data_IF_160032829080
#
_entry.id   IF_160032829080
#
_cell.length_a   1.000
_cell.length_b   1.000
_cell.length_c   1.000
_cell.angle_alpha   90.00
_cell.angle_beta   90.00
_cell.angle_gamma   90.00
#
_symmetry.space_group_name_H-M   'P 1'
#
loop_
_entity.id
_entity.type
_entity.pdbx_description
1 polymer ?
#
# COMPACT_ATOMS: atom_id res chain seq x y z
N UNK A 1 1.69 -2.53 -46.98
CA UNK A 1 1.48 -1.37 -45.65
C UNK A 1 1.34 0.20 -45.72
N UNK A 2 0.16 0.85 -45.90
CA UNK A 2 0.32 1.84 -45.92
C UNK A 2 0.66 3.03 -44.71
N UNK A 3 0.88 3.82 -44.80
CA UNK A 3 1.73 4.71 -43.90
C UNK A 3 0.38 4.93 -42.62
N UNK A 4 -0.90 5.15 -42.98
CA UNK A 4 -1.91 4.73 -41.85
C UNK A 4 -2.12 3.46 -40.73
N UNK A 5 -2.18 2.39 -41.67
CA UNK A 5 -2.04 1.43 -40.91
C UNK A 5 -0.65 1.22 -40.02
N UNK A 6 0.39 1.53 -40.32
CA UNK A 6 1.68 1.88 -39.22
C UNK A 6 1.43 2.76 -38.24
N UNK A 7 0.86 4.02 -38.50
CA UNK A 7 0.27 4.57 -37.44
C UNK A 7 -0.57 4.13 -36.17
N UNK A 8 -1.63 3.29 -36.82
CA UNK A 8 -2.55 2.52 -36.04
C UNK A 8 -1.97 1.70 -35.13
N UNK A 9 -1.19 0.80 -35.99
CA UNK A 9 -0.11 -0.44 -34.80
C UNK A 9 0.64 0.06 -33.57
N UNK A 10 1.02 1.18 -34.24
CA UNK A 10 1.90 1.94 -32.68
C UNK A 10 1.33 2.60 -31.80
N UNK A 11 -0.02 3.39 -32.43
CA UNK A 11 -0.76 3.90 -31.18
C UNK A 11 -1.70 2.81 -30.61
N UNK A 12 -2.14 1.21 -31.19
CA UNK A 12 -2.95 0.57 -30.23
C UNK A 12 -1.70 -0.12 -29.36
N UNK A 13 -0.64 -0.25 -29.46
CA UNK A 13 0.67 -0.70 -28.77
C UNK A 13 0.98 0.41 -27.18
N UNK A 14 1.03 1.82 -28.06
CA UNK A 14 1.18 2.65 -26.64
C UNK A 14 0.01 2.25 -25.84
N UNK A 15 -1.21 1.86 -26.28
CA UNK A 15 -2.66 1.79 -25.04
C UNK A 15 -2.31 0.46 -24.71
N UNK A 16 -1.47 -0.26 -24.54
CA UNK A 16 -1.35 -1.86 -23.87
C UNK A 16 -0.26 -1.77 -23.07
N UNK A 17 0.01 -0.64 -22.44
CA UNK A 17 0.83 -0.37 -21.33
C UNK A 17 -0.09 -0.76 -19.99
N UNK A 18 0.88 -1.51 -18.88
CA UNK A 18 -0.39 -1.91 -17.34
C UNK A 18 -0.33 -0.97 -16.66
N UNK A 19 -2.05 -0.43 -16.41
CA UNK A 19 -1.98 0.46 -15.38
C UNK A 19 -1.03 -0.22 -13.96
N UNK A 20 -0.19 1.18 -13.81
CA UNK A 20 0.73 1.10 -12.75
C UNK A 20 0.75 -0.32 -11.69
N UNK A 21 1.65 -0.95 -10.69
CA UNK A 21 1.88 -1.41 -9.71
C UNK A 21 0.86 -0.83 -8.87
N UNK A 22 -0.29 -0.83 -8.66
CA UNK A 22 -0.36 -0.28 -7.14
C UNK A 22 -0.74 -1.44 -6.18
N UNK A 23 -0.34 -1.16 -5.29
CA UNK A 23 -0.40 -2.24 -3.81
C UNK A 23 -2.02 -2.20 -3.72
N UNK A 24 -2.03 -3.65 -3.49
CA UNK A 24 -3.88 -3.86 -2.64
C UNK A 24 -3.75 -4.41 -1.73
N UNK A 25 -4.78 -4.73 -1.27
CA UNK A 25 -5.23 -5.22 0.38
C UNK A 25 -4.37 -6.95 0.48
N UNK A 26 -4.66 -7.26 -0.55
CA UNK A 26 -3.76 -8.61 -0.79
C UNK A 26 -2.67 -8.82 -0.31
N UNK A 27 -1.59 -7.81 -1.25
CA UNK A 27 -0.07 -7.92 -1.09
C UNK A 27 0.17 -7.09 0.10
N UNK A 28 -0.32 -6.13 0.51
CA UNK A 28 -0.06 -5.68 2.16
C UNK A 28 -0.16 -6.84 3.06
N UNK A 29 -1.76 -7.25 2.95
CA UNK A 29 -1.47 -8.40 3.95
C UNK A 29 -0.38 -9.49 3.80
N UNK A 30 0.26 -10.25 3.00
CA UNK A 30 1.21 -10.61 2.57
C UNK A 30 2.18 -10.25 3.46
N UNK A 31 2.89 -8.64 3.07
CA UNK A 31 3.61 -8.12 3.20
C UNK A 31 3.52 -8.04 5.22
N UNK A 32 2.78 -8.03 5.95
CA UNK A 32 2.32 -7.67 7.17
C UNK A 32 2.68 -9.24 7.82
N UNK A 33 1.86 -9.81 7.12
CA UNK A 33 2.20 -11.63 7.77
C UNK A 33 3.70 -11.93 7.95
N UNK A 34 4.49 -11.49 6.50
CA UNK A 34 5.90 -11.57 6.54
C UNK A 34 6.89 -10.42 7.62
N UNK A 35 6.30 -9.58 7.83
CA UNK A 35 6.71 -8.49 8.99
C UNK A 35 6.46 -9.37 10.57
N UNK A 36 5.31 -9.76 10.69
CA UNK A 36 4.89 -10.43 11.95
C UNK A 36 6.29 -11.65 12.25
N UNK A 37 6.22 -12.24 11.01
CA UNK A 37 7.04 -13.71 10.75
C UNK A 37 8.66 -13.27 11.58
N UNK A 38 9.33 -11.98 10.66
CA UNK A 38 9.77 -11.44 10.30
C UNK A 38 10.59 -11.01 12.51
N UNK A 39 9.47 -10.66 12.85
CA UNK A 39 9.39 -10.02 14.60
C UNK A 39 9.76 -11.28 15.30
N UNK A 40 9.19 -12.00 14.94
CA UNK A 40 8.78 -13.26 15.76
C UNK A 40 10.61 -14.03 15.49
N UNK A 41 11.29 -13.45 14.80
CA UNK A 41 12.48 -14.10 14.15
C UNK A 41 12.23 -15.73 13.81
N UNK A 42 10.98 -15.81 12.79
CA UNK A 42 10.95 -16.76 12.36
C UNK A 42 11.98 -17.10 11.15
N UNK A 43 12.92 -17.91 10.71
CA UNK A 43 13.91 -18.13 9.91
C UNK A 43 13.54 -18.48 8.31
N UNK A 44 12.56 -18.33 8.29
CA UNK A 44 11.98 -18.37 7.10
C UNK A 44 11.23 -16.89 6.60
N UNK A 45 11.61 -16.17 7.48
CA UNK A 45 10.35 -14.77 6.59
C UNK A 45 11.66 -13.71 5.96
N UNK A 46 10.62 -13.36 4.73
CA UNK A 46 11.17 -12.62 4.02
C UNK A 46 11.58 -11.62 4.32
N UNK A 47 12.65 -10.97 4.41
CA UNK A 47 13.01 -9.89 4.85
C UNK A 47 12.69 -8.91 4.23
N UNK A 48 12.71 -8.76 2.80
CA UNK A 48 12.60 -7.86 1.86
C UNK A 48 10.85 -7.33 2.07
N UNK A 49 9.65 -8.44 2.14
CA UNK A 49 8.34 -8.37 2.26
C UNK A 49 8.51 -7.73 3.43
N UNK A 50 9.08 -7.74 4.27
CA UNK A 50 8.51 -7.64 5.64
C UNK A 50 9.17 -5.63 6.00
N UNK A 51 9.85 -5.78 5.23
CA UNK A 51 10.39 -4.14 5.22
C UNK A 51 9.62 -3.48 4.21
N UNK A 52 9.32 -3.97 3.13
CA UNK A 52 7.83 -3.58 2.19
C UNK A 52 6.89 -2.91 3.16
N UNK A 53 6.42 -4.11 3.83
CA UNK A 53 4.86 -3.01 4.93
C UNK A 53 5.59 -2.24 5.37
N UNK A 54 6.26 -2.27 6.72
CA UNK A 54 7.03 -0.87 7.32
C UNK A 54 7.59 0.70 5.79
N UNK A 55 8.32 0.10 4.95
CA UNK A 55 8.12 1.34 3.79
C UNK A 55 7.34 1.68 3.41
N UNK A 56 6.55 1.40 3.12
CA UNK A 56 4.88 1.74 2.65
C UNK A 56 3.89 2.51 3.58
N UNK A 57 4.06 1.89 4.44
CA UNK A 57 3.26 2.32 5.37
C UNK A 57 3.95 3.79 6.19
N UNK A 58 5.55 3.94 6.38
CA UNK A 58 6.80 5.05 6.39
C UNK A 58 6.42 6.21 5.25
N UNK A 59 6.03 5.10 4.30
CA UNK A 59 6.12 6.02 2.46
C UNK A 59 4.87 7.22 2.71
N UNK A 60 3.69 6.78 3.35
CA UNK A 60 2.28 6.99 3.15
C UNK A 60 2.38 7.70 4.16
N UNK A 61 2.90 7.95 5.69
CA UNK A 61 2.77 8.70 6.74
C UNK A 61 3.22 10.08 6.48
N UNK A 62 4.60 10.04 5.74
CA UNK A 62 5.43 10.91 5.30
C UNK A 62 4.49 11.69 4.57
N UNK A 63 3.71 11.06 3.06
CA UNK A 63 2.94 11.73 2.30
C UNK A 63 2.22 12.83 2.78
N UNK A 64 1.61 12.00 4.17
CA UNK A 64 0.30 13.16 4.88
C UNK A 64 0.36 13.41 5.94
N UNK A 65 1.67 13.67 6.86
CA UNK A 65 1.81 14.41 7.81
C UNK A 65 2.01 15.97 7.83
N UNK A 66 1.15 16.08 9.01
CA UNK A 66 1.50 17.85 8.61
C UNK A 66 0.37 18.49 7.77
N UNK A 67 0.14 17.83 6.70
CA UNK A 67 -0.74 17.84 6.11
C UNK A 67 -2.44 17.68 6.56
N UNK A 68 -2.87 16.37 6.31
CA UNK A 68 -4.36 15.94 6.89
C UNK A 68 -3.76 14.81 7.55
N UNK A 69 -3.02 14.72 8.28
CA UNK A 69 -2.56 13.33 9.27
C UNK A 69 -1.76 14.25 10.37
N UNK A 70 -1.58 13.73 11.40
CA UNK A 70 -0.89 14.65 12.88
C UNK A 70 -0.29 13.59 13.66
N UNK A 71 0.32 12.62 13.78
CA UNK A 71 0.84 11.34 13.74
C UNK A 71 1.83 11.76 15.10
N UNK A 72 1.10 10.97 16.25
CA UNK A 72 1.83 11.48 17.42
C UNK A 72 1.82 10.65 18.39
N UNK A 73 1.90 8.82 17.92
CA UNK A 73 1.91 8.02 18.39
C UNK A 73 3.47 6.77 17.92
N UNK A 74 3.54 6.13 18.61
CA UNK A 74 4.52 4.87 18.42
C UNK A 74 3.91 4.72 16.95
N UNK A 75 4.93 4.44 16.29
CA UNK A 75 4.73 3.32 14.88
C UNK A 75 4.48 1.53 15.32
N UNK A 76 4.58 1.29 16.16
CA UNK A 76 3.75 0.27 16.80
C UNK A 76 2.48 -0.29 16.37
N UNK A 77 1.78 1.60 16.77
CA UNK A 77 -0.03 1.24 17.00
C UNK A 77 -0.09 1.54 15.63
N UNK A 78 0.44 2.24 14.52
CA UNK A 78 -0.09 2.26 13.70
C UNK A 78 -0.06 0.55 12.37
N UNK A 79 1.01 -0.16 12.85
CA UNK A 79 1.24 -1.27 12.05
C UNK A 79 0.35 -2.14 12.62
N UNK A 80 -0.18 -2.35 13.86
CA UNK A 80 -0.81 -2.86 14.89
C UNK A 80 -2.12 -2.73 14.07
N UNK A 81 -2.66 -1.69 13.76
CA UNK A 81 -3.82 -1.10 13.78
C UNK A 81 -4.38 -1.16 11.84
N UNK A 82 -3.42 -1.07 11.18
CA UNK A 82 -3.67 -1.50 9.77
C UNK A 82 -3.71 -2.88 9.79
N UNK A 83 -2.89 -4.00 10.46
CA UNK A 83 -2.68 -5.16 10.48
C UNK A 83 -4.30 -5.49 10.66
N UNK A 84 -4.95 -5.50 11.76
CA UNK A 84 -6.45 -5.21 12.19
C UNK A 84 -7.29 -4.97 11.56
N UNK A 85 -7.01 -4.04 10.60
CA UNK A 85 -8.03 -3.32 9.49
C UNK A 85 -7.57 -4.66 8.33
N UNK A 86 -6.71 -4.84 7.82
CA UNK A 86 -6.52 -5.63 6.90
C UNK A 86 -7.18 -7.32 6.99
N UNK A 87 -7.16 -7.37 8.42
CA UNK A 87 -8.25 -9.34 8.95
C UNK A 87 -9.38 -8.71 8.35
N UNK A 88 -10.02 -7.52 9.22
CA UNK A 88 -11.46 -7.00 9.04
C UNK A 88 -11.96 -6.83 8.61
N UNK A 89 -11.72 -6.51 7.49
CA UNK A 89 -12.00 -5.74 6.11
C UNK A 89 -11.56 -6.71 4.99
N UNK A 90 -12.12 -8.40 4.72
CA UNK A 90 -11.66 -8.96 3.62
C UNK A 90 -12.40 -8.39 2.34
N UNK A 91 -13.66 -7.61 2.63
CA UNK A 91 -14.02 -7.24 1.29
C UNK A 91 -12.85 -5.54 0.80
N UNK A 92 -12.19 -5.10 0.94
CA UNK A 92 -11.32 -4.38 1.28
C UNK A 92 -10.06 -4.46 0.08
N UNK A 93 -9.90 -6.11 0.39
CA UNK A 93 -8.12 -6.95 0.02
C UNK A 93 -8.13 -6.82 -1.66
N UNK A 94 -8.95 -6.83 -2.14
CA UNK A 94 -9.27 -6.38 -3.66
C UNK A 94 -8.74 -5.23 -4.04
N UNK A 95 -9.34 -4.14 -3.42
CA UNK A 95 -8.86 -2.44 -3.47
C UNK A 95 -7.58 -2.08 -3.31
N UNK A 96 -6.69 -1.10 -4.26
CA UNK A 96 -5.53 -0.61 -3.95
C UNK A 96 -5.68 0.26 -2.41
N UNK A 97 -4.77 -0.11 -1.88
CA UNK A 97 -4.60 0.06 -0.04
C UNK A 97 -4.69 1.91 -0.38
N UNK A 98 -3.99 2.39 -1.06
CA UNK A 98 -4.32 3.89 -0.98
C UNK A 98 -5.51 4.53 -0.54
N UNK A 99 -6.64 4.03 -1.51
CA UNK A 99 -8.03 4.20 -1.52
C UNK A 99 -8.80 4.17 -0.15
N UNK A 100 -8.54 3.42 1.17
CA UNK A 100 -8.76 3.09 2.36
C UNK A 100 -7.84 3.69 3.71
N UNK A 101 -6.35 3.64 3.00
CA UNK A 101 -5.03 3.82 4.21
C UNK A 101 -5.59 5.25 4.61
N UNK A 102 -5.65 6.09 3.38
CA UNK A 102 -5.60 7.31 3.00
C UNK A 102 -6.76 8.03 4.29
N UNK A 103 -7.73 7.68 3.80
CA UNK A 103 -8.95 7.68 5.22
C UNK A 103 -8.74 6.92 6.26
N UNK A 104 -8.53 6.12 6.78
CA UNK A 104 -7.77 5.19 8.19
C UNK A 104 -6.87 6.46 8.73
N UNK A 105 -6.08 6.60 8.54
CA UNK A 105 -4.77 7.82 8.60
C UNK A 105 -5.28 9.01 9.40
N UNK A 106 -6.81 9.88 8.10
CA UNK A 106 -7.23 10.89 8.47
C UNK A 106 -8.03 10.41 9.76
N UNK A 107 -8.80 9.33 9.42
CA UNK A 107 -9.73 9.80 10.53
C UNK A 107 -9.26 9.04 12.01
N UNK A 108 -7.90 8.70 12.03
CA UNK A 108 -7.90 8.30 13.19
C UNK A 108 -6.76 9.15 13.95
N UNK A 109 -5.86 9.74 12.49
CA UNK A 109 -4.99 10.88 13.44
C UNK A 109 -5.22 12.09 12.54
N UNK A 110 -6.23 12.85 12.79
CA UNK A 110 -6.70 14.19 12.09
C UNK A 110 -5.54 15.18 12.92
N UNK A 111 -5.26 16.44 11.87
CA UNK A 111 -4.70 17.13 12.18
C UNK A 111 -5.24 18.55 13.14
N UNK A 112 -6.41 17.66 14.22
CA UNK A 112 -7.54 18.73 15.41
C UNK A 112 -6.82 19.69 15.85
N UNK A 113 -7.44 20.75 16.00
CA UNK A 113 -7.57 21.86 16.79
C UNK A 113 -7.72 21.80 18.41
#
# INVERSE_FOLDING_TARGET
MNILTRFVIIAALLTSLPAGAEVDGHQLLRFQQEADAFNEEHPDANRYRAGFFGGYLSGMLDALEGRSVCFKVCRCELDARVADYLRDHPDELDRPVATWLVKLLEDTYPCTQ
#
